data_IF_851478904080
#
_entry.id   IF_851478904080
#
_cell.length_a   1.000
_cell.length_b   1.000
_cell.length_c   1.000
_cell.angle_alpha   90.00
_cell.angle_beta   90.00
_cell.angle_gamma   90.00
#
_symmetry.space_group_name_H-M   'P 1'
#
loop_
_entity.id
_entity.type
_entity.pdbx_description
1 polymer ?
#
# COMPACT_ATOMS: atom_id res chain seq x y z
N UNK A 1 -7.74 12.56 17.72
CA UNK A 1 -7.50 11.16 17.94
C UNK A 1 -6.15 10.77 17.74
N UNK A 2 -5.31 9.64 18.99
CA UNK A 2 -3.93 10.29 19.71
C UNK A 2 -2.71 9.16 18.42
N UNK A 3 -3.57 8.93 17.24
CA UNK A 3 -2.95 8.29 16.23
C UNK A 3 -2.62 9.02 15.30
N UNK A 4 -3.30 10.09 15.01
CA UNK A 4 -2.69 11.57 14.24
C UNK A 4 -2.21 12.53 15.21
N UNK A 5 -1.48 12.60 16.18
CA UNK A 5 -0.90 13.61 16.77
C UNK A 5 0.65 14.33 15.75
N UNK A 6 0.63 15.85 15.43
CA UNK A 6 1.19 15.89 14.65
C UNK A 6 2.96 15.84 14.66
N UNK A 7 3.27 15.35 16.43
CA UNK A 7 4.56 15.60 16.71
C UNK A 7 5.24 14.38 16.24
N UNK A 8 3.93 13.01 16.56
CA UNK A 8 4.07 11.80 16.11
C UNK A 8 4.49 11.68 14.33
N UNK A 9 3.55 12.33 13.66
CA UNK A 9 3.48 12.21 12.64
C UNK A 9 5.13 12.52 11.61
N UNK A 10 4.95 14.12 11.82
CA UNK A 10 6.57 14.62 11.67
C UNK A 10 7.74 13.42 12.07
N UNK A 11 8.23 13.06 12.89
CA UNK A 11 8.99 12.55 13.81
C UNK A 11 9.00 11.24 12.37
N UNK A 12 7.78 10.27 12.47
CA UNK A 12 8.09 9.25 11.78
C UNK A 12 8.79 10.02 9.89
N UNK A 13 8.38 11.29 9.14
CA UNK A 13 8.57 11.70 8.24
C UNK A 13 9.60 11.94 8.13
N UNK A 14 10.20 12.95 9.48
CA UNK A 14 12.08 12.54 9.43
C UNK A 14 12.40 11.24 9.24
N UNK A 15 12.40 10.32 10.32
CA UNK A 15 12.77 9.40 10.10
C UNK A 15 12.70 8.99 8.84
N UNK A 16 11.62 8.89 8.28
CA UNK A 16 11.36 8.27 6.76
C UNK A 16 12.68 8.70 5.82
N UNK A 17 12.81 10.11 5.74
CA UNK A 17 13.31 11.59 5.23
C UNK A 17 14.66 10.80 4.66
N UNK A 18 15.40 10.72 6.70
CA UNK A 18 16.74 10.51 6.96
C UNK A 18 17.42 9.20 6.86
N UNK A 19 16.31 7.82 6.73
CA UNK A 19 16.63 6.48 6.07
C UNK A 19 16.78 6.61 4.41
N UNK A 20 15.96 7.59 3.56
CA UNK A 20 16.35 7.41 2.36
C UNK A 20 17.29 8.05 2.22
N UNK A 21 17.77 9.55 2.88
CA UNK A 21 19.26 9.87 2.03
C UNK A 21 20.38 9.15 2.50
N UNK A 22 20.27 8.11 3.71
CA UNK A 22 21.40 7.07 3.74
C UNK A 22 21.16 6.04 2.54
N UNK A 23 20.30 6.23 1.94
CA UNK A 23 20.18 5.72 0.29
C UNK A 23 20.70 5.97 -0.61
N UNK A 24 20.63 7.46 -0.79
CA UNK A 24 20.63 7.94 -1.98
C UNK A 24 22.20 8.62 -1.99
N UNK A 25 22.84 8.90 -1.19
CA UNK A 25 24.11 9.20 -0.32
C UNK A 25 25.62 8.16 -1.52
N UNK A 26 25.30 7.02 -2.11
CA UNK A 26 26.16 6.15 -2.72
C UNK A 26 25.62 6.67 -4.23
N UNK A 27 25.93 7.73 -4.81
CA UNK A 27 25.82 7.67 -6.56
C UNK A 27 27.27 7.13 -7.00
N UNK A 28 27.48 5.98 -6.79
CA UNK A 28 28.45 4.70 -7.58
C UNK A 28 27.75 4.00 -8.58
N UNK A 29 27.78 4.44 -9.62
CA UNK A 29 26.89 4.04 -11.01
C UNK A 29 26.67 2.54 -11.19
N UNK A 30 26.97 1.64 -9.86
CA UNK A 30 26.46 -0.08 -9.44
C UNK A 30 25.26 0.30 -8.42
N UNK A 31 24.18 -0.53 -8.95
CA UNK A 31 22.94 -0.79 -8.72
C UNK A 31 23.23 -1.49 -7.22
N UNK A 32 23.78 -1.03 -6.25
CA UNK A 32 24.08 -1.92 -5.03
C UNK A 32 22.54 -2.41 -4.38
N UNK A 33 22.22 -3.22 -4.14
CA UNK A 33 20.69 -3.63 -3.61
C UNK A 33 20.76 -3.05 -2.27
N UNK A 34 19.85 -2.50 -1.46
CA UNK A 34 19.03 -1.55 -0.86
C UNK A 34 19.95 -2.02 0.54
N UNK A 35 20.74 -0.50 0.94
CA UNK A 35 21.64 -0.33 1.98
C UNK A 35 21.52 -1.69 2.76
N UNK A 36 22.40 -2.32 3.35
CA UNK A 36 22.50 -3.04 4.88
C UNK A 36 21.69 -2.80 5.69
N UNK A 37 21.61 -0.74 6.44
CA UNK A 37 20.96 -0.35 7.47
C UNK A 37 18.98 -0.91 6.41
N UNK A 38 18.92 -0.07 5.51
CA UNK A 38 17.33 0.22 5.12
C UNK A 38 16.93 -1.49 5.37
N UNK A 39 17.34 -2.52 4.42
CA UNK A 39 17.38 -3.90 4.96
C UNK A 39 16.92 -4.46 6.46
N UNK A 40 17.96 -4.30 7.22
CA UNK A 40 17.49 -4.51 8.57
C UNK A 40 16.64 -3.50 9.18
N UNK A 41 16.14 -2.24 9.05
CA UNK A 41 15.35 -1.66 9.59
C UNK A 41 13.97 -2.11 8.68
N UNK A 42 13.62 -2.88 7.34
CA UNK A 42 12.27 -3.35 6.81
C UNK A 42 12.14 -4.94 8.02
N UNK A 43 13.20 -5.45 7.39
CA UNK A 43 13.55 -6.82 8.58
C UNK A 43 13.17 -6.68 9.94
N UNK A 44 13.30 -5.48 10.56
CA UNK A 44 13.38 -4.95 11.54
C UNK A 44 11.45 -4.56 12.61
N UNK A 45 11.41 -3.82 11.24
CA UNK A 45 9.73 -3.60 11.56
C UNK A 45 8.83 -4.96 11.03
N UNK A 46 8.70 -5.49 10.05
CA UNK A 46 7.96 -7.14 9.83
C UNK A 46 8.18 -7.92 11.22
N UNK A 47 9.20 -8.10 12.42
CA UNK A 47 9.44 -9.00 12.91
C UNK A 47 8.27 -8.34 13.92
N UNK A 48 7.69 -7.84 14.30
CA UNK A 48 7.15 -7.24 15.04
C UNK A 48 5.34 -7.38 15.01
N UNK A 49 4.82 -8.54 15.77
CA UNK A 49 3.68 -9.16 15.27
C UNK A 49 2.68 -8.19 15.98
N UNK A 50 3.05 -7.83 17.76
CA UNK A 50 1.85 -7.68 18.36
C UNK A 50 1.50 -6.27 18.43
N UNK A 51 1.79 -5.53 18.80
CA UNK A 51 1.76 -4.43 20.18
C UNK A 51 1.60 -3.10 19.20
N UNK A 52 2.08 -2.71 18.36
CA UNK A 52 2.17 -1.51 17.44
C UNK A 52 1.46 -1.51 15.93
N UNK A 53 0.83 -2.46 15.45
CA UNK A 53 0.53 -3.21 14.58
C UNK A 53 0.57 -2.03 13.79
N UNK A 54 -0.85 -1.28 14.13
CA UNK A 54 -0.91 0.39 13.04
C UNK A 54 0.22 0.94 12.77
N UNK A 55 1.05 1.52 13.53
CA UNK A 55 2.15 2.01 13.50
C UNK A 55 3.41 1.58 12.80
N UNK A 56 3.22 0.11 12.60
CA UNK A 56 4.57 -0.52 11.61
C UNK A 56 3.68 -0.27 10.27
N UNK A 57 2.07 -0.75 9.88
CA UNK A 57 1.43 -0.09 8.72
C UNK A 57 1.98 1.01 8.37
N UNK A 58 1.71 2.14 8.99
CA UNK A 58 1.93 3.51 8.80
C UNK A 58 3.48 4.18 8.21
N UNK A 59 4.04 3.49 9.11
CA UNK A 59 5.81 3.84 9.03
C UNK A 59 5.92 3.27 7.93
N UNK A 60 5.71 1.67 7.42
CA UNK A 60 6.04 1.02 6.35
C UNK A 60 5.55 1.98 5.18
N UNK A 61 4.39 2.38 4.87
CA UNK A 61 3.96 3.26 4.15
C UNK A 61 5.00 4.46 3.72
N UNK A 62 5.01 5.05 5.20
CA UNK A 62 5.75 6.26 4.17
C UNK A 62 7.49 6.25 4.21
N UNK A 63 8.39 4.88 4.82
CA UNK A 63 9.45 4.52 3.96
C UNK A 63 8.93 3.90 2.40
N UNK A 64 7.91 3.31 2.04
CA UNK A 64 7.61 2.79 0.76
C UNK A 64 7.48 4.42 -0.02
N UNK A 65 6.87 4.76 0.60
CA UNK A 65 6.43 6.21 -0.55
C UNK A 65 7.81 6.78 -0.64
N UNK A 66 8.65 7.03 0.10
CA UNK A 66 9.87 7.65 0.36
C UNK A 66 11.24 7.49 -0.70
N UNK A 67 11.05 5.75 -0.87
CA UNK A 67 11.41 5.12 -1.93
C UNK A 67 11.59 5.92 -3.26
N UNK A 68 12.95 5.98 -4.19
CA UNK A 68 12.61 6.78 -5.43
C UNK A 68 11.89 6.03 -6.46
N UNK A 69 11.23 6.19 -7.37
CA UNK A 69 10.61 5.30 -8.53
C UNK A 69 11.70 4.63 -8.91
N UNK A 70 12.87 4.61 -9.05
CA UNK A 70 13.93 4.00 -9.80
C UNK A 70 14.57 2.82 -8.55
N UNK A 71 14.04 2.84 -7.32
CA UNK A 71 15.16 2.04 -6.42
C UNK A 71 14.49 1.01 -6.75
N UNK A 72 15.31 -0.48 -6.44
CA UNK A 72 15.47 -1.87 -6.63
C UNK A 72 15.22 -2.20 -4.55
N UNK A 73 14.14 -2.70 -4.57
CA UNK A 73 13.98 -3.61 -3.73
C UNK A 73 14.13 -4.83 -3.85
N UNK A 74 14.81 -5.72 -3.00
CA UNK A 74 15.49 -7.45 -3.03
C UNK A 74 13.81 -7.41 -3.25
N UNK A 75 14.05 -8.89 -4.13
CA UNK A 75 12.56 -9.71 -4.32
C UNK A 75 12.04 -10.69 -2.82
N UNK A 76 12.89 -10.64 -1.97
CA UNK A 76 12.70 -11.65 -1.33
C UNK A 76 12.79 -10.77 0.03
N UNK A 77 12.81 -9.39 0.32
CA UNK A 77 12.23 -8.83 0.35
C UNK A 77 10.54 -8.28 0.81
N UNK A 78 10.41 -8.26 -0.80
CA UNK A 78 9.22 -7.61 -1.19
C UNK A 78 8.24 -8.56 -0.81
N UNK A 79 8.37 -10.10 -0.95
CA UNK A 79 7.71 -11.04 -0.45
C UNK A 79 7.68 -11.39 0.96
N UNK A 80 8.46 -11.08 1.56
CA UNK A 80 8.13 -10.72 3.56
C UNK A 80 7.45 -9.50 3.43
N UNK A 81 7.53 -8.32 2.92
CA UNK A 81 6.59 -7.02 3.46
C UNK A 81 5.20 -7.54 2.31
N UNK A 82 4.78 -8.02 1.32
CA UNK A 82 3.92 -8.59 0.67
C UNK A 82 3.14 -9.54 1.64
N UNK A 83 3.68 -10.78 2.43
CA UNK A 83 3.02 -11.81 3.32
C UNK A 83 2.55 -10.68 4.64
N UNK A 84 3.47 -9.74 4.95
CA UNK A 84 2.81 -9.69 6.44
C UNK A 84 1.87 -8.38 6.18
N UNK A 85 1.73 -7.84 5.11
CA UNK A 85 0.39 -6.70 4.95
C UNK A 85 -0.96 -7.90 4.41
N UNK A 86 -0.47 -8.56 3.65
CA UNK A 86 -1.74 -9.96 3.24
C UNK A 86 -2.34 -10.20 4.60
N UNK A 87 -1.64 -10.32 5.80
CA UNK A 87 -1.98 -11.10 7.28
C UNK A 87 -2.48 -9.85 8.11
N UNK A 88 -1.91 -8.54 7.92
CA UNK A 88 -2.72 -7.42 8.80
C UNK A 88 -3.48 -6.84 8.08
N UNK A 89 -4.23 -6.90 6.55
CA UNK A 89 -5.29 -6.85 6.01
C UNK A 89 -6.54 -7.21 6.36
N UNK A 90 -6.16 -8.82 7.42
CA UNK A 90 -7.40 -9.39 8.19
C UNK A 90 -7.14 -9.13 9.18
N UNK A 91 -6.53 -7.68 10.15
CA UNK A 91 -6.88 -7.57 11.42
C UNK A 91 -8.44 -7.07 12.02
N UNK A 92 -8.52 -7.12 13.28
CA UNK A 92 -9.34 -6.94 13.80
C UNK A 92 -9.89 -5.39 13.30
N UNK A 93 -8.58 -4.79 14.14
CA UNK A 93 -9.01 -3.18 13.92
C UNK A 93 -9.03 -2.81 12.38
N UNK A 94 -10.00 -2.08 11.92
CA UNK A 94 -10.41 -1.09 10.69
C UNK A 94 -9.12 -0.30 10.21
N UNK A 95 -8.74 0.33 11.55
CA UNK A 95 -6.88 1.19 11.49
C UNK A 95 -6.25 0.26 10.75
N UNK A 96 -5.94 -0.65 11.17
CA UNK A 96 -4.90 -1.49 10.97
C UNK A 96 -4.93 -2.19 9.17
N UNK A 97 -6.23 -2.73 9.26
CA UNK A 97 -6.69 -3.16 7.90
C UNK A 97 -6.45 -1.87 6.85
N UNK A 98 -6.86 -0.93 6.86
CA UNK A 98 -6.75 0.20 6.04
C UNK A 98 -5.10 0.46 6.07
N UNK A 99 -4.49 0.64 6.94
CA UNK A 99 -2.89 1.03 7.02
C UNK A 99 -2.34 0.11 6.19
N UNK A 100 -2.42 -1.30 5.91
CA UNK A 100 -1.90 -2.39 5.33
C UNK A 100 -2.08 -2.10 3.65
N UNK A 101 -3.52 -2.02 3.21
CA UNK A 101 -3.81 -1.57 2.06
C UNK A 101 -3.30 -0.33 1.82
N UNK A 102 -2.77 0.63 2.20
CA UNK A 102 -1.86 2.26 2.38
C UNK A 102 -0.55 1.14 1.99
N UNK A 103 0.27 0.74 3.10
CA UNK A 103 1.84 0.38 2.73
C UNK A 103 1.29 -0.97 1.36
N UNK A 104 0.39 -1.33 0.91
CA UNK A 104 1.02 -2.35 0.02
C UNK A 104 0.65 -1.73 -1.29
N UNK A 105 0.41 -0.57 -2.03
CA UNK A 105 -0.16 0.99 -2.82
C UNK A 105 1.00 0.22 -3.74
N UNK A 106 2.65 0.39 -3.70
CA UNK A 106 3.53 0.52 -4.32
C UNK A 106 4.19 -1.05 -4.88
N UNK A 107 3.35 -2.21 -3.80
CA UNK A 107 3.37 -3.42 -3.90
C UNK A 107 2.78 -4.21 -4.88
N UNK A 108 1.88 -3.26 -5.89
CA UNK A 108 1.02 -4.14 -6.81
C UNK A 108 1.64 -3.79 -8.24
N UNK A 109 1.28 -5.35 -8.97
CA UNK A 109 1.50 -5.59 -9.85
C UNK A 109 0.38 -5.74 -10.96
N UNK A 110 0.37 -4.90 -11.45
CA UNK A 110 -1.01 -4.51 -12.18
C UNK A 110 -1.20 -5.83 -14.08
N UNK A 111 0.02 -5.52 -14.13
CA UNK A 111 0.16 -6.72 -15.46
C UNK A 111 0.26 -8.14 -15.23
N UNK A 112 0.40 -8.19 -13.60
CA UNK A 112 0.30 -9.81 -13.52
C UNK A 112 -1.43 -10.28 -12.80
N UNK A 113 -1.58 -11.62 -14.13
CA UNK A 113 -3.28 -11.54 -13.54
C UNK A 113 -3.15 -12.40 -12.23
N UNK A 114 -2.51 -12.59 -11.14
CA UNK A 114 -2.44 -13.59 -9.82
C UNK A 114 -1.44 -12.38 -9.42
N UNK A 115 -1.42 -11.38 -9.36
CA UNK A 115 -1.16 -9.81 -8.12
C UNK A 115 -1.67 -10.78 -7.29
N UNK A 116 -1.08 -10.98 -5.64
CA UNK A 116 -1.90 -11.41 -4.71
C UNK A 116 -2.17 -10.34 -3.99
N UNK A 117 -1.34 -9.14 -3.60
CA UNK A 117 -1.96 -7.85 -3.62
C UNK A 117 -3.63 -7.10 -4.12
N UNK A 118 -3.40 -7.24 -5.17
CA UNK A 118 -4.72 -6.96 -6.00
C UNK A 118 -6.00 -7.96 -5.92
N UNK A 119 -5.43 -9.16 -5.55
CA UNK A 119 -6.32 -10.11 -4.95
C UNK A 119 -6.49 -9.76 -4.10
N UNK A 120 -5.93 -9.70 -2.56
CA UNK A 120 -6.41 -8.99 -1.64
C UNK A 120 -7.63 -7.51 -1.17
N UNK A 121 -6.79 -6.52 -2.19
CA UNK A 121 -7.67 -5.35 -2.34
C UNK A 121 -9.21 -6.13 -2.91
N UNK A 122 -9.59 -6.42 -4.20
CA UNK A 122 -10.94 -7.13 -4.52
C UNK A 122 -11.26 -7.41 -2.95
N UNK A 123 -10.84 -8.27 -2.17
CA UNK A 123 -11.05 -9.16 -1.34
C UNK A 123 -12.09 -8.33 -0.59
N UNK A 124 -11.50 -7.05 0.20
CA UNK A 124 -11.70 -6.11 1.07
C UNK A 124 -12.70 -4.98 0.12
N UNK A 125 -12.53 -4.79 -0.92
CA UNK A 125 -13.83 -4.11 -1.89
C UNK A 125 -14.81 -4.33 -1.71
N UNK A 126 -15.00 -6.02 -1.74
CA UNK A 126 -16.23 -7.04 -1.81
C UNK A 126 -16.81 -6.93 -0.42
N UNK A 127 -15.55 -7.49 0.46
CA UNK A 127 -15.80 -8.64 1.73
C UNK A 127 -16.15 -7.09 2.70
N UNK A 128 -15.38 -6.49 2.93
CA UNK A 128 -15.09 -5.25 3.89
C UNK A 128 -16.32 -4.73 4.43
N UNK A 129 -16.44 -4.81 5.78
CA UNK A 129 -18.00 -4.14 6.16
C UNK A 129 -17.25 -2.96 6.80
N UNK A 130 -16.27 -2.32 6.74
CA UNK A 130 -16.06 -0.94 7.01
C UNK A 130 -15.62 0.14 6.00
N UNK A 131 -16.74 0.88 5.99
CA UNK A 131 -16.05 1.69 4.23
C UNK A 131 -15.13 2.43 4.20
N UNK A 132 -14.43 2.52 5.27
CA UNK A 132 -13.19 3.14 5.47
C UNK A 132 -12.10 2.45 4.65
N UNK A 133 -11.81 1.00 5.11
CA UNK A 133 -11.26 -0.22 4.66
C UNK A 133 -11.54 0.23 2.68
N UNK A 134 -12.61 0.25 2.60
CA UNK A 134 -13.04 0.20 1.14
C UNK A 134 -12.36 1.22 0.31
N UNK A 135 -12.48 2.70 1.42
CA UNK A 135 -11.96 3.47 0.63
C UNK A 135 -10.58 3.58 0.58
N UNK A 136 -9.56 3.30 1.61
CA UNK A 136 -8.40 2.97 1.34
C UNK A 136 -8.28 2.21 0.08
N UNK A 137 -8.61 1.00 -0.12
CA UNK A 137 -8.39 0.41 -1.51
C UNK A 137 -8.60 1.16 -2.34
N UNK A 138 -9.98 2.00 -2.91
CA UNK A 138 -10.36 2.79 -3.96
C UNK A 138 -8.61 3.57 -4.00
N UNK A 139 -8.29 4.31 -3.01
CA UNK A 139 -7.52 5.36 -2.91
C UNK A 139 -6.39 4.79 -3.42
N UNK A 140 -5.88 3.74 -3.50
CA UNK A 140 -4.47 2.91 -3.95
C UNK A 140 -4.50 2.04 -5.08
N UNK A 141 -5.41 1.57 -5.29
CA UNK A 141 -5.64 0.53 -6.25
C UNK A 141 -5.34 1.00 -7.57
N UNK A 142 -3.96 0.14 -8.35
CA UNK A 142 -4.09 0.11 -9.78
C UNK A 142 -5.17 -0.05 -10.31
N UNK A 143 -4.84 0.73 -11.70
CA UNK A 143 -5.66 0.80 -12.79
C UNK A 143 -5.53 -0.84 -13.67
N UNK A 144 -6.65 -1.44 -14.22
CA UNK A 144 -6.10 -2.53 -14.68
C UNK A 144 -7.55 -3.35 -15.20
N UNK A 145 -8.29 -4.25 -16.41
CA UNK A 145 -9.48 -4.60 -16.59
C UNK A 145 -10.34 -5.40 -15.19
N UNK A 146 -9.23 -6.36 -14.45
CA UNK A 146 -10.15 -6.85 -12.99
C UNK A 146 -10.91 -5.67 -12.16
N UNK A 147 -10.01 -4.29 -11.46
CA UNK A 147 -10.23 -3.56 -10.55
C UNK A 147 -11.31 -2.59 -11.65
N UNK A 148 -10.94 -2.27 -12.64
CA UNK A 148 -12.08 -1.32 -12.95
C UNK A 148 -13.80 -2.43 -12.78
N UNK A 149 -13.90 -3.34 -13.67
CA UNK A 149 -14.96 -4.00 -13.37
C UNK A 149 -15.31 -4.17 -11.47
N UNK A 150 -14.09 -4.20 -10.60
CA UNK A 150 -14.42 -3.86 -9.57
C UNK A 150 -14.98 -2.38 -8.58
N UNK A 151 -14.69 -1.74 -9.15
CA UNK A 151 -15.03 -0.20 -8.81
C UNK A 151 -15.85 0.06 -9.97
N UNK A 152 -16.44 -0.38 -10.86
CA UNK A 152 -17.95 -0.48 -11.30
C UNK A 152 -18.84 -0.94 -10.27
N UNK A 153 -18.59 -1.93 -10.00
CA UNK A 153 -19.79 -2.18 -8.80
C UNK A 153 -19.75 -1.56 -7.64
N UNK A 154 -18.73 -1.09 -7.31
CA UNK A 154 -18.74 0.07 -6.05
C UNK A 154 -19.28 1.62 -6.59
N UNK A 155 -20.05 1.72 -7.36
CA UNK A 155 -20.40 2.57 -7.96
C UNK A 155 -22.34 2.81 -7.64
N UNK A 156 -22.79 1.30 -6.81
CA UNK A 156 -23.54 1.05 -6.46
C UNK A 156 -23.17 0.80 -4.76
N UNK A 157 -22.01 1.30 -4.09
CA UNK A 157 -22.12 0.69 -2.71
C UNK A 157 -23.13 1.70 -1.76
N UNK A 158 -23.45 1.06 -0.83
CA UNK A 158 -24.48 1.53 0.51
C UNK A 158 -23.66 2.69 0.68
N UNK A 159 -22.38 3.17 0.64
CA UNK A 159 -21.88 4.06 1.51
C UNK A 159 -21.65 5.32 0.37
N UNK A 160 -21.83 6.80 0.69
CA UNK A 160 -22.15 7.78 -0.56
C UNK A 160 -20.96 7.98 -1.21
N UNK A 161 -19.92 8.08 0.25
CA UNK A 161 -18.47 8.62 -0.15
C UNK A 161 -17.82 7.21 -1.20
N UNK A 162 -18.21 6.28 -1.05
CA UNK A 162 -17.42 5.09 -1.48
C UNK A 162 -18.68 5.21 -3.35
N UNK A 163 -19.43 5.60 -3.83
CA UNK A 163 -20.41 5.83 -4.86
C UNK A 163 -19.12 6.72 -5.47
N UNK A 164 -19.01 7.73 -4.90
CA UNK A 164 -18.28 8.93 -5.12
C UNK A 164 -16.61 8.83 -6.02
N UNK A 165 -15.90 8.56 -5.29
CA UNK A 165 -14.63 7.33 -5.14
C UNK A 165 -14.48 5.99 -6.45
N UNK A 166 -15.67 5.75 -6.08
CA UNK A 166 -15.79 4.81 -7.54
C UNK A 166 -15.62 5.91 -8.65
N UNK A 167 -16.63 6.52 -8.93
CA UNK A 167 -16.52 7.72 -10.40
C UNK A 167 -15.00 8.28 -9.91
N UNK A 168 -14.84 8.68 -9.47
CA UNK A 168 -13.03 9.33 -9.44
C UNK A 168 -12.00 8.41 -10.27
N UNK A 169 -12.23 7.15 -9.35
CA UNK A 169 -11.53 5.73 -9.66
C UNK A 169 -11.35 5.47 -11.52
N UNK A 170 -12.74 5.23 -11.52
CA UNK A 170 -13.17 5.08 -13.28
C UNK A 170 -12.74 6.31 -14.16
N UNK A 171 -12.69 7.41 -14.06
CA UNK A 171 -12.32 8.28 -14.44
C UNK A 171 -11.01 8.65 -15.16
N UNK A 172 -10.41 8.10 -14.52
CA UNK A 172 -8.49 7.82 -14.84
C UNK A 172 -8.24 6.65 -15.67
N UNK A 173 -9.41 5.83 -16.21
CA UNK A 173 -9.33 4.97 -16.76
C UNK A 173 -9.72 5.53 -18.29
N UNK A 174 -8.58 5.41 -19.07
CA UNK A 174 -8.81 5.81 -20.54
C UNK A 174 -9.52 4.52 -21.46
N UNK A 175 -10.59 5.11 -22.25
CA UNK A 175 -11.37 4.16 -23.20
C UNK A 175 -10.46 3.40 -24.04
N UNK A 176 -9.37 3.79 -24.52
CA UNK A 176 -8.50 3.42 -25.32
C UNK A 176 -7.78 1.61 -24.48
N UNK A 177 -7.75 1.77 -23.03
CA UNK A 177 -7.38 0.96 -22.64
C UNK A 177 -8.05 -0.52 -22.24
N UNK A 178 -9.56 -0.35 -23.11
CA UNK A 178 -10.93 -0.94 -22.36
C UNK A 178 -10.24 -1.78 -23.74
N UNK A 179 -11.18 -3.43 -23.56
CA UNK A 179 -10.68 -4.24 -24.78
C UNK A 179 -12.34 -5.28 -24.60
N UNK A 180 -13.12 -5.32 -25.44
CA UNK A 180 -14.19 -6.24 -25.79
C UNK A 180 -13.91 -7.84 -26.26
N UNK A 181 -13.72 -8.77 -25.25
CA UNK A 181 -13.44 -10.33 -24.84
C UNK A 181 -14.49 -10.93 -25.87
#
# INVERSE_FOLDING_TARGET
MAQEHPHIINTLEFCAGFSMSLYSCAESESIEPMKSFLNKLFTFLLSYANAVRYRICHYLTMLLNSIGDHAVIDDNLCDQITSRMIDRSMDKSLEVRAQAVFASHRLQEPSNDQCPIIEMYLFHLYKDTKPEVRRAVLATMSENQKTLLAALKKTRDIDDSMRKMAYEFISKITVSSLTIK
#
